data_IF_308469902579
#
_entry.id   IF_308469902579
#
_cell.length_a   1.000
_cell.length_b   1.000
_cell.length_c   1.000
_cell.angle_alpha   90.00
_cell.angle_beta   90.00
_cell.angle_gamma   90.00
#
_symmetry.space_group_name_H-M   'P 1'
#
loop_
_entity.id
_entity.type
_entity.pdbx_description
1 polymer ?
#
# COMPACT_ATOMS: atom_id res chain seq x y z
N UNK A 1 2.05 79.77 -30.65
CA UNK A 1 2.20 77.89 -30.98
C UNK A 1 2.07 77.73 -29.47
N UNK A 2 1.09 77.28 -29.30
CA UNK A 2 1.23 76.72 -27.89
C UNK A 2 0.66 74.84 -28.18
N UNK A 3 1.88 74.64 -27.49
CA UNK A 3 1.78 72.66 -27.76
C UNK A 3 1.19 72.29 -26.56
N UNK A 4 0.00 71.57 -26.83
CA UNK A 4 -0.81 70.60 -25.98
C UNK A 4 -0.09 69.34 -25.38
N UNK A 5 0.93 69.08 -24.45
CA UNK A 5 1.22 67.55 -24.11
C UNK A 5 0.22 66.69 -23.50
N UNK A 6 -0.28 65.87 -24.60
CA UNK A 6 -1.67 64.62 -23.86
C UNK A 6 -0.65 63.72 -23.16
N UNK A 7 -1.05 63.71 -21.87
CA UNK A 7 -0.34 62.47 -20.82
C UNK A 7 -1.40 61.07 -21.50
N UNK A 8 -0.51 60.29 -21.80
CA UNK A 8 -1.39 59.18 -21.27
C UNK A 8 -1.36 57.96 -20.07
N UNK A 9 -2.51 58.05 -19.26
CA UNK A 9 -2.78 57.37 -17.80
C UNK A 9 -2.75 56.03 -18.58
N UNK A 10 -1.56 55.00 -18.29
CA UNK A 10 -1.81 53.69 -18.32
C UNK A 10 -2.16 53.39 -17.11
N UNK A 11 -3.38 52.55 -17.22
CA UNK A 11 -4.38 51.97 -16.24
C UNK A 11 -3.72 50.18 -16.42
N UNK A 12 -2.74 50.20 -15.16
CA UNK A 12 -2.81 48.91 -14.94
C UNK A 12 -3.70 47.95 -14.79
N UNK A 13 -4.83 46.95 -15.48
CA UNK A 13 -5.11 46.11 -14.67
C UNK A 13 -5.29 45.36 -13.57
N UNK A 14 -5.14 45.25 -12.27
CA UNK A 14 -4.58 43.70 -12.12
C UNK A 14 -5.77 42.76 -12.05
N UNK A 15 -5.19 41.53 -12.77
CA UNK A 15 -5.85 40.52 -12.84
C UNK A 15 -5.82 40.00 -11.50
N UNK A 16 -6.91 39.51 -10.91
CA UNK A 16 -7.00 38.80 -9.72
C UNK A 16 -6.71 37.24 -9.77
N UNK A 17 -5.39 37.20 -8.91
CA UNK A 17 -5.02 36.06 -9.07
C UNK A 17 -6.17 34.96 -8.22
N UNK A 18 -6.68 33.97 -8.60
CA UNK A 18 -7.54 33.23 -8.46
C UNK A 18 -6.42 32.08 -7.25
N UNK A 19 -7.00 32.62 -6.05
CA UNK A 19 -6.13 31.93 -5.17
C UNK A 19 -7.06 30.36 -5.20
N UNK A 20 -5.80 29.31 -5.80
CA UNK A 20 -6.55 27.93 -5.51
C UNK A 20 -6.36 27.69 -4.15
N UNK A 21 -8.03 27.79 -3.41
CA UNK A 21 -7.95 27.37 -1.99
C UNK A 21 -7.49 26.02 -2.04
N UNK A 22 -6.92 25.83 -1.14
CA UNK A 22 -6.23 24.05 -0.86
C UNK A 22 -6.93 23.34 -0.36
N UNK A 23 -7.23 22.18 -0.90
CA UNK A 23 -8.12 21.66 -0.49
C UNK A 23 -8.32 21.14 1.06
N UNK A 24 -9.60 21.34 1.86
CA UNK A 24 -9.42 20.83 3.18
C UNK A 24 -10.42 19.84 3.48
N UNK A 25 -9.73 19.15 4.36
CA UNK A 25 -9.82 17.93 4.68
C UNK A 25 -10.44 17.65 6.27
N UNK A 26 -11.18 16.88 6.71
CA UNK A 26 -12.14 16.67 7.81
C UNK A 26 -13.05 15.27 7.82
N UNK A 27 -12.40 14.54 9.24
CA UNK A 27 -12.33 13.34 9.62
C UNK A 27 -14.20 13.48 9.66
N UNK A 28 -14.54 12.31 9.08
CA UNK A 28 -15.66 11.49 8.95
C UNK A 28 -15.97 10.32 10.16
N UNK A 29 -16.19 10.50 11.36
CA UNK A 29 -16.50 9.83 12.33
C UNK A 29 -17.12 8.33 11.85
N UNK A 30 -18.42 8.86 10.87
CA UNK A 30 -18.91 8.00 10.60
C UNK A 30 -18.79 6.75 9.54
N UNK A 31 -17.30 7.24 9.30
CA UNK A 31 -17.03 6.22 8.06
C UNK A 31 -15.65 5.42 8.46
N UNK A 32 -15.38 4.08 8.52
CA UNK A 32 -16.27 2.82 7.92
C UNK A 32 -17.89 2.96 9.12
N UNK A 33 -19.00 2.16 8.38
CA UNK A 33 -19.24 1.76 9.05
C UNK A 33 -19.28 0.32 9.96
N UNK A 34 -20.52 0.31 11.11
CA UNK A 34 -19.90 -0.82 12.15
C UNK A 34 -19.70 -1.95 11.86
N UNK A 35 -18.81 -2.71 11.68
CA UNK A 35 -18.29 -3.81 11.30
C UNK A 35 -19.13 -5.07 11.95
N UNK A 36 -19.62 -5.69 11.02
CA UNK A 36 -20.47 -7.07 11.29
C UNK A 36 -19.74 -8.53 12.19
N UNK A 37 -20.44 -9.12 12.64
CA UNK A 37 -20.05 -9.80 13.81
C UNK A 37 -18.97 -9.70 15.21
N UNK A 38 -19.39 -8.58 15.16
CA UNK A 38 -18.30 -8.46 16.39
C UNK A 38 -17.09 -8.21 16.22
N UNK A 39 -16.74 -8.03 14.78
CA UNK A 39 -15.45 -7.34 14.40
C UNK A 39 -14.29 -6.21 14.89
N UNK A 40 -13.63 -6.16 14.97
CA UNK A 40 -12.71 -5.22 15.57
C UNK A 40 -11.16 -5.14 14.72
N UNK A 41 -10.75 -4.11 13.82
CA UNK A 41 -9.63 -4.15 13.29
C UNK A 41 -8.59 -3.59 14.28
N UNK A 42 -7.10 -3.76 13.62
CA UNK A 42 -5.72 -3.69 14.66
C UNK A 42 -5.27 -2.86 13.77
N UNK A 43 -3.96 -2.62 13.47
CA UNK A 43 -3.67 -1.68 12.63
C UNK A 43 -4.10 -1.78 11.53
N UNK A 44 -4.22 -0.68 11.06
CA UNK A 44 -4.37 -0.60 9.27
C UNK A 44 -2.98 -0.31 8.63
N UNK A 45 -2.84 -1.31 7.68
CA UNK A 45 -1.30 -1.30 7.28
C UNK A 45 -0.81 -0.57 6.10
N UNK A 46 -2.26 -0.94 5.14
CA UNK A 46 -2.61 -0.49 3.82
C UNK A 46 -3.83 -0.20 3.25
N UNK A 47 -3.95 1.00 2.14
CA UNK A 47 -5.15 1.73 1.83
C UNK A 47 -5.08 1.71 0.45
N UNK A 48 -5.92 1.26 -0.55
CA UNK A 48 -5.99 1.17 -1.81
C UNK A 48 -7.41 1.78 -2.46
N UNK A 49 -7.63 2.23 -3.59
CA UNK A 49 -8.88 2.72 -3.83
C UNK A 49 -9.02 1.66 -4.93
N UNK A 50 -9.91 1.24 -5.66
CA UNK A 50 -10.34 0.53 -7.16
C UNK A 50 -11.15 1.32 -8.04
N UNK A 51 -11.47 1.12 -9.01
CA UNK A 51 -12.08 1.86 -10.19
C UNK A 51 -13.70 2.20 -9.59
N UNK A 52 -14.03 1.07 -8.51
CA UNK A 52 -15.29 1.38 -8.28
C UNK A 52 -15.46 2.82 -7.45
N UNK A 53 -14.30 3.03 -6.63
CA UNK A 53 -14.34 3.87 -5.56
C UNK A 53 -14.73 3.13 -4.42
N UNK A 54 -14.15 2.16 -4.56
CA UNK A 54 -14.51 0.80 -3.56
C UNK A 54 -12.97 1.06 -2.56
N UNK A 55 -12.99 1.34 -0.92
CA UNK A 55 -11.76 1.30 -0.45
C UNK A 55 -11.63 -0.06 0.24
N UNK A 56 -10.39 -0.54 -0.48
CA UNK A 56 -9.72 -1.38 0.17
C UNK A 56 -8.45 -1.35 1.09
N UNK A 57 -8.79 -2.00 2.80
CA UNK A 57 -7.88 -1.90 3.70
C UNK A 57 -7.08 -3.38 4.28
N UNK A 58 -5.97 -2.97 4.05
CA UNK A 58 -5.32 -4.05 4.54
C UNK A 58 -4.57 -4.23 6.40
N UNK A 59 -4.95 -4.93 7.19
CA UNK A 59 -5.26 -5.15 8.60
C UNK A 59 -4.58 -5.89 9.19
N UNK A 60 -4.20 -5.75 10.10
CA UNK A 60 -3.17 -6.80 11.13
C UNK A 60 -3.93 -7.03 12.31
N UNK A 61 -4.71 -8.17 12.44
CA UNK A 61 -5.11 -8.95 13.02
C UNK A 61 -4.64 -9.31 14.52
N UNK A 62 -3.05 -9.62 14.05
CA UNK A 62 -2.62 -10.04 15.34
C UNK A 62 -2.03 -8.63 16.03
N UNK A 63 -1.81 -7.68 15.89
CA UNK A 63 -1.70 -6.23 16.71
C UNK A 63 -2.65 -5.99 17.86
N UNK A 64 -3.69 -6.47 17.69
CA UNK A 64 -4.75 -6.66 18.58
C UNK A 64 -4.69 -7.30 20.25
N UNK A 65 -4.43 -6.84 21.12
CA UNK A 65 -4.42 -7.43 22.71
C UNK A 65 -5.32 -8.24 22.91
N UNK A 66 -5.15 -9.07 24.24
CA UNK A 66 -6.05 -10.15 24.51
C UNK A 66 -7.17 -9.65 24.81
N UNK A 67 -7.32 -7.91 25.63
CA UNK A 67 -8.34 -7.36 25.75
C UNK A 67 -9.50 -7.12 25.16
N UNK A 68 -8.29 -6.47 23.63
CA UNK A 68 -9.20 -5.99 22.71
C UNK A 68 -9.85 -7.06 21.59
N UNK A 69 -9.33 -8.47 21.81
CA UNK A 69 -10.09 -9.68 21.15
C UNK A 69 -10.70 -10.57 22.22
N UNK A 70 -11.29 -10.24 23.31
CA UNK A 70 -11.88 -11.05 24.37
C UNK A 70 -12.82 -12.05 23.89
N UNK A 71 -13.70 -11.93 23.01
CA UNK A 71 -14.43 -12.65 22.78
C UNK A 71 -13.83 -14.06 21.58
N UNK A 72 -12.53 -14.01 21.28
CA UNK A 72 -11.83 -14.60 20.46
C UNK A 72 -11.16 -15.48 21.45
N UNK A 73 -10.82 -15.42 22.61
CA UNK A 73 -9.76 -15.99 23.52
C UNK A 73 -10.82 -17.56 23.86
N UNK A 74 -10.05 -18.31 24.40
CA UNK A 74 -10.27 -19.90 24.57
C UNK A 74 -9.73 -19.85 25.96
N UNK A 75 -10.77 -19.77 27.06
CA UNK A 75 -12.43 -19.34 27.38
C UNK A 75 -12.62 -17.68 26.47
N UNK A 76 -13.70 -17.79 26.22
CA UNK A 76 -13.57 -16.27 26.26
C UNK A 76 -13.72 -15.26 27.31
N UNK A 77 -13.45 -14.11 27.07
CA UNK A 77 -13.38 -13.14 28.41
C UNK A 77 -14.27 -12.04 28.05
N UNK A 78 -15.10 -12.51 26.97
CA UNK A 78 -16.00 -10.98 27.15
C UNK A 78 -16.98 -11.44 26.06
N UNK A 79 -18.19 -10.86 25.58
CA UNK A 79 -19.12 -11.37 24.66
C UNK A 79 -18.49 -10.05 23.51
N UNK A 80 -17.29 -9.36 23.29
CA UNK A 80 -17.22 -8.68 22.44
C UNK A 80 -15.19 -8.57 22.75
N UNK A 81 -14.44 -8.75 21.19
CA UNK A 81 -14.81 -8.27 19.94
C UNK A 81 -14.14 -9.25 19.55
N UNK A 82 -13.92 -9.85 18.52
CA UNK A 82 -13.33 -10.26 17.60
C UNK A 82 -12.69 -10.01 16.17
N UNK A 83 -11.47 -10.54 16.12
CA UNK A 83 -10.75 -9.86 14.85
C UNK A 83 -11.00 -10.02 13.58
N UNK A 84 -11.27 -8.98 12.80
CA UNK A 84 -11.81 -8.69 11.45
C UNK A 84 -10.80 -9.77 11.00
N UNK A 85 -11.22 -10.03 9.42
CA UNK A 85 -10.25 -10.67 8.29
C UNK A 85 -9.36 -9.74 8.18
N UNK A 86 -7.73 -10.04 7.75
CA UNK A 86 -6.82 -9.06 7.61
C UNK A 86 -7.34 -7.96 6.29
N UNK A 87 -8.10 -8.55 5.10
CA UNK A 87 -8.85 -7.72 3.65
C UNK A 87 -9.99 -7.34 4.05
N UNK A 88 -9.88 -6.18 3.69
CA UNK A 88 -11.18 -5.71 3.50
C UNK A 88 -11.53 -4.72 2.88
N UNK A 89 -13.10 -5.38 2.27
CA UNK A 89 -13.40 -4.14 1.08
C UNK A 89 -14.59 -3.23 1.43
N UNK A 90 -14.46 -1.91 1.31
CA UNK A 90 -15.81 -0.70 1.82
C UNK A 90 -16.02 -0.02 0.77
N UNK A 91 -18.06 0.18 0.13
CA UNK A 91 -17.69 1.46 -0.60
C UNK A 91 -17.84 2.76 0.19
N UNK A 92 -18.56 3.15 -1.31
CA UNK A 92 -17.88 4.68 -0.33
C UNK A 92 -18.92 5.28 0.82
N UNK A 93 -19.74 4.39 0.77
CA UNK A 93 -20.60 4.72 2.46
C UNK A 93 -20.15 4.29 3.30
N UNK A 94 -18.83 3.54 3.15
CA UNK A 94 -18.31 2.96 4.73
C UNK A 94 -18.45 1.64 4.68
N UNK A 95 -19.84 1.00 4.16
CA UNK A 95 -20.46 -0.61 3.93
C UNK A 95 -19.44 -1.52 4.10
N UNK A 96 -19.29 -2.47 4.59
CA UNK A 96 -18.56 -3.85 4.39
C UNK A 96 -19.33 -4.38 2.94
N UNK A 97 -18.13 -4.64 2.23
CA UNK A 97 -18.56 -5.40 0.87
C UNK A 97 -17.64 -7.00 0.54
N UNK A 98 -16.97 -6.44 1.27
CA UNK A 98 -16.04 -8.36 2.05
C UNK A 98 -14.91 -8.07 2.57
N UNK A 99 -14.80 -9.30 2.81
CA UNK A 99 -13.43 -9.53 3.99
C UNK A 99 -13.27 -10.65 4.12
N UNK A 100 -11.58 -11.07 3.66
CA UNK A 100 -11.00 -12.66 3.62
C UNK A 100 -9.99 -12.46 4.67
N UNK A 101 -8.88 -13.17 3.82
CA UNK A 101 -7.24 -13.57 3.88
C UNK A 101 -7.37 -14.03 5.17
N UNK A 102 -5.57 -14.37 5.16
CA UNK A 102 -5.22 -14.92 6.30
C UNK A 102 -4.55 -16.22 5.80
N UNK A 103 -4.02 -17.22 6.80
CA UNK A 103 -3.39 -18.43 5.83
C UNK A 103 -3.90 -19.29 5.19
N UNK A 104 -3.52 -19.83 3.83
CA UNK A 104 -4.36 -21.00 3.12
C UNK A 104 -3.21 -21.72 2.83
N UNK A 105 -3.81 -22.27 1.57
CA UNK A 105 -3.03 -23.54 0.55
C UNK A 105 -2.56 -22.84 -0.63
N UNK A 106 -1.20 -22.86 -0.87
CA UNK A 106 -0.65 -22.87 -1.97
C UNK A 106 0.07 -21.60 -1.81
N UNK A 107 0.23 -20.80 -0.46
CA UNK A 107 0.84 -19.68 -0.52
C UNK A 107 1.10 -19.51 0.67
N UNK A 108 2.01 -18.53 1.02
CA UNK A 108 2.54 -18.28 2.30
C UNK A 108 1.80 -16.68 2.75
N UNK A 109 1.24 -16.25 3.54
CA UNK A 109 0.30 -15.40 4.25
C UNK A 109 1.62 -14.74 4.80
N UNK A 110 1.25 -13.19 4.55
CA UNK A 110 2.44 -12.71 5.27
C UNK A 110 2.69 -12.60 7.25
N UNK A 111 4.08 -12.50 7.34
CA UNK A 111 3.92 -12.37 9.10
C UNK A 111 3.32 -10.71 9.42
N UNK A 112 3.57 -10.07 8.75
CA UNK A 112 3.41 -8.54 9.15
C UNK A 112 2.98 -7.86 8.21
N UNK A 113 1.38 -8.14 7.79
CA UNK A 113 0.64 -7.06 6.71
C UNK A 113 1.27 -6.14 6.46
N UNK A 114 1.44 -5.12 4.98
CA UNK A 114 2.20 -3.91 4.56
C UNK A 114 1.14 -3.77 3.53
N UNK A 115 1.24 -3.71 2.16
CA UNK A 115 1.02 -2.80 1.04
C UNK A 115 0.08 -3.80 0.50
N UNK A 116 -0.93 -2.99 0.16
CA UNK A 116 -2.35 -3.64 -0.49
C UNK A 116 -2.17 -2.57 -2.10
N UNK A 117 -2.59 -3.08 -2.87
CA UNK A 117 -3.09 -2.24 -4.26
C UNK A 117 -4.29 -3.24 -5.15
N UNK A 118 -4.75 -2.60 -5.86
CA UNK A 118 -5.56 -2.78 -6.65
C UNK A 118 -5.26 -2.88 -8.33
N UNK A 119 -4.76 -4.30 -8.80
CA UNK A 119 -4.57 -3.90 -10.37
C UNK A 119 -5.56 -3.30 -11.32
N UNK A 120 -4.98 -3.10 -12.86
CA UNK A 120 -6.37 -2.31 -13.41
C UNK A 120 -7.17 -3.36 -13.79
N UNK A 121 -7.07 -4.91 -13.87
CA UNK A 121 -7.89 -6.21 -13.93
C UNK A 121 -8.68 -6.35 -12.89
N UNK A 122 -8.34 -5.76 -11.45
CA UNK A 122 -8.88 -5.98 -10.51
C UNK A 122 -8.59 -6.68 -9.52
N UNK A 123 -7.62 -7.09 -9.65
CA UNK A 123 -6.68 -8.56 -8.53
C UNK A 123 -6.17 -7.58 -7.66
N UNK A 124 -5.89 -8.10 -6.39
CA UNK A 124 -5.62 -7.42 -5.09
C UNK A 124 -4.07 -8.05 -4.51
N UNK A 125 -3.61 -7.22 -4.73
CA UNK A 125 -1.84 -7.72 -4.62
C UNK A 125 -1.57 -7.16 -3.13
N UNK A 126 -1.08 -8.33 -2.23
CA UNK A 126 -0.59 -7.81 -0.92
C UNK A 126 0.76 -8.29 -0.37
N UNK A 127 1.12 -7.41 0.14
CA UNK A 127 2.57 -7.38 0.76
C UNK A 127 2.62 -7.75 2.03
N UNK A 128 4.05 -7.93 2.58
CA UNK A 128 4.74 -7.82 4.49
C UNK A 128 5.77 -7.73 4.72
N UNK A 129 6.07 -7.14 5.34
CA UNK A 129 7.28 -6.75 5.77
C UNK A 129 7.74 -7.38 7.63
N UNK A 130 7.01 -8.22 7.44
CA UNK A 130 7.70 -8.92 8.86
C UNK A 130 9.60 -9.53 8.31
N UNK A 131 10.01 -10.19 9.42
CA UNK A 131 11.15 -10.68 9.19
C UNK A 131 11.50 -11.91 8.67
N UNK A 132 10.24 -12.34 7.87
CA UNK A 132 10.64 -14.04 7.44
C UNK A 132 9.73 -13.46 5.71
N UNK A 133 9.35 -11.90 5.55
CA UNK A 133 7.99 -11.86 4.29
C UNK A 133 8.93 -11.49 3.25
N UNK A 134 9.23 -12.59 2.06
CA UNK A 134 10.14 -12.51 1.55
C UNK A 134 9.44 -12.49 -0.06
N UNK A 135 7.89 -12.51 0.17
CA UNK A 135 6.97 -12.81 -1.32
C UNK A 135 5.48 -11.69 -1.45
N UNK A 136 5.31 -11.58 -2.19
CA UNK A 136 4.14 -10.66 -2.73
C UNK A 136 2.87 -11.75 -3.40
N UNK A 137 1.42 -11.97 -2.84
CA UNK A 137 0.61 -12.60 -3.29
C UNK A 137 -0.38 -11.60 -3.84
N UNK A 138 -0.89 -12.09 -5.10
CA UNK A 138 -1.96 -12.26 -5.99
C UNK A 138 -3.29 -12.66 -5.66
N UNK A 139 -4.28 -11.89 -5.48
CA UNK A 139 -5.88 -12.87 -5.28
C UNK A 139 -6.87 -12.34 -6.33
N UNK A 140 -7.82 -12.85 -6.18
CA UNK A 140 -8.64 -12.39 -7.05
C UNK A 140 -9.90 -11.53 -5.77
N UNK A 141 -10.84 -10.34 -5.84
CA UNK A 141 -11.31 -9.68 -5.82
C UNK A 141 -12.28 -10.57 -4.24
N UNK A 142 -12.40 -11.09 -4.69
CA UNK A 142 -13.10 -12.42 -3.36
C UNK A 142 -12.06 -13.25 -2.63
N UNK A 143 -10.38 -12.88 -2.93
CA UNK A 143 -9.89 -13.98 -1.54
C UNK A 143 -9.43 -14.97 -2.77
N UNK A 144 -9.55 -15.76 -3.62
CA UNK A 144 -9.21 -16.62 -4.67
C UNK A 144 -7.56 -16.28 -4.43
N UNK A 145 -6.93 -17.27 -4.12
CA UNK A 145 -5.38 -17.40 -4.69
C UNK A 145 -5.26 -17.39 -6.29
N UNK A 146 -4.04 -16.47 -6.90
CA UNK A 146 -3.73 -16.70 -8.07
C UNK A 146 -2.54 -16.89 -7.99
N UNK A 147 -1.41 -16.30 -7.38
CA UNK A 147 -0.31 -15.88 -7.54
C UNK A 147 0.69 -15.60 -6.32
N UNK A 148 1.61 -16.00 -6.25
CA UNK A 148 2.86 -15.70 -5.08
C UNK A 148 4.30 -15.35 -5.86
N UNK A 149 4.53 -14.48 -5.75
CA UNK A 149 5.96 -13.83 -6.65
C UNK A 149 6.99 -14.01 -5.06
N UNK A 150 8.45 -14.53 -5.37
CA UNK A 150 8.94 -14.64 -4.29
C UNK A 150 8.54 -16.11 -3.57
N UNK A 151 9.15 -15.87 -2.31
CA UNK A 151 8.85 -16.58 -0.84
C UNK A 151 9.35 -16.39 0.22
N UNK A 152 8.19 -16.89 0.93
CA UNK A 152 8.76 -16.25 2.81
C UNK A 152 10.10 -17.60 3.01
N UNK A 153 10.71 -16.86 4.07
CA UNK A 153 11.90 -17.34 4.45
C UNK A 153 13.08 -15.77 5.38
N UNK A 154 14.50 -16.72 5.44
CA UNK A 154 15.47 -15.80 5.68
C UNK A 154 15.56 -14.62 4.68
N UNK A 155 15.90 -13.88 4.86
CA UNK A 155 16.51 -12.90 3.96
C UNK A 155 17.88 -13.24 3.22
N UNK A 156 17.76 -12.83 2.03
CA UNK A 156 19.14 -12.85 1.45
C UNK A 156 19.96 -11.28 0.34
N UNK A 157 20.43 -11.10 -0.81
CA UNK A 157 20.97 -10.01 -0.88
C UNK A 157 19.64 -9.15 -2.11
N UNK A 158 20.03 -8.11 -2.18
CA UNK A 158 19.38 -7.57 -2.75
C UNK A 158 19.48 -7.73 -4.69
N UNK A 159 20.45 -8.76 -4.85
CA UNK A 159 20.32 -9.48 -6.08
C UNK A 159 19.63 -10.72 -6.52
N UNK A 160 19.38 -11.48 -5.36
CA UNK A 160 18.29 -12.53 -5.14
C UNK A 160 17.02 -12.38 -6.21
N UNK A 161 16.69 -13.01 -7.22
CA UNK A 161 15.54 -12.74 -7.90
C UNK A 161 13.89 -13.69 -7.63
N UNK A 162 14.92 -14.80 -6.39
CA UNK A 162 14.22 -15.75 -6.47
C UNK A 162 12.97 -15.33 -5.05
N UNK A 163 14.15 -14.21 -4.79
CA UNK A 163 12.96 -13.90 -3.02
C UNK A 163 13.22 -12.69 -2.87
N UNK A 164 12.11 -11.46 -2.35
CA UNK A 164 11.76 -10.44 -1.86
C UNK A 164 12.32 -10.34 -0.74
N UNK A 165 12.98 -9.21 -0.19
CA UNK A 165 13.86 -8.66 1.27
C UNK A 165 12.71 -7.77 1.81
N UNK A 166 11.45 -8.15 2.56
CA UNK A 166 10.53 -7.43 2.89
C UNK A 166 9.92 -6.09 2.38
N UNK A 167 8.76 -6.40 0.91
CA UNK A 167 8.43 -5.94 0.51
C UNK A 167 7.69 -4.35 1.06
N UNK A 168 7.51 -3.65 0.59
CA UNK A 168 6.92 -2.29 1.31
C UNK A 168 5.60 -2.48 0.38
N UNK A 169 5.39 -2.23 -1.40
CA UNK A 169 4.58 -1.92 -1.82
C UNK A 169 4.14 -2.83 -3.33
N UNK A 170 3.51 -2.51 -4.32
CA UNK A 170 3.83 -2.78 -5.66
C UNK A 170 2.42 -2.09 -6.21
N UNK A 171 2.76 -1.68 -7.65
CA UNK A 171 2.24 -1.03 -8.56
C UNK A 171 2.11 -1.98 -9.78
N UNK A 172 0.92 -2.25 -10.45
CA UNK A 172 0.83 -2.71 -11.69
C UNK A 172 0.56 -1.51 -13.13
N UNK A 173 1.56 -1.35 -13.70
CA UNK A 173 1.45 -0.80 -15.06
C UNK A 173 0.43 -1.22 -15.96
N UNK A 174 -0.43 -0.59 -16.36
CA UNK A 174 -1.63 -0.88 -17.45
C UNK A 174 -1.03 -0.92 -18.54
N UNK A 175 -0.85 -0.45 -19.09
CA UNK A 175 0.38 -0.59 -20.52
C UNK A 175 0.95 -1.83 -20.49
N UNK A 176 1.93 -2.34 -19.69
CA UNK A 176 3.11 -3.17 -20.22
C UNK A 176 2.83 -4.78 -19.25
N UNK A 177 1.47 -4.46 -18.31
CA UNK A 177 1.06 -5.33 -17.61
C UNK A 177 2.71 -6.10 -16.44
N UNK A 178 3.49 -4.66 -16.33
CA UNK A 178 4.44 -5.43 -15.38
C UNK A 178 3.92 -4.90 -14.00
N UNK A 179 4.17 -5.56 -12.54
CA UNK A 179 4.45 -5.65 -11.40
C UNK A 179 5.34 -4.85 -11.02
N UNK A 180 5.76 -3.53 -10.80
CA UNK A 180 6.78 -3.00 -9.74
C UNK A 180 6.82 -3.11 -8.10
N UNK A 181 7.23 -3.54 -7.75
CA UNK A 181 7.47 -3.69 -6.41
C UNK A 181 8.46 -3.15 -5.51
N UNK A 182 8.60 -2.41 -4.93
CA UNK A 182 9.31 -1.51 -3.66
C UNK A 182 10.14 -2.43 -2.39
N UNK A 183 10.48 -2.79 -2.63
CA UNK A 183 11.66 -4.02 -2.28
C UNK A 183 12.71 -3.57 -1.16
N UNK A 184 12.37 -2.71 -0.37
CA UNK A 184 12.90 -1.83 -0.11
C UNK A 184 13.40 -1.59 1.95
N UNK A 185 12.37 -2.41 3.14
CA UNK A 185 12.16 -2.72 3.57
C UNK A 185 14.34 -3.66 4.35
N UNK A 186 14.34 -4.72 3.66
CA UNK A 186 15.80 -5.38 3.89
C UNK A 186 16.69 -4.75 2.70
N UNK A 187 16.17 -5.15 1.27
CA UNK A 187 17.03 -5.17 0.16
C UNK A 187 16.74 -4.01 -0.52
N UNK A 188 17.51 -2.70 -1.22
CA UNK A 188 17.74 -1.75 -1.53
C UNK A 188 17.02 -1.21 -3.48
N UNK A 189 16.14 -1.72 -3.19
CA UNK A 189 15.96 -1.76 -5.51
C UNK A 189 14.51 -1.77 -5.42
N UNK A 190 13.88 -1.60 -6.74
CA UNK A 190 13.07 -2.07 -7.21
C UNK A 190 12.67 -3.31 -7.87
N UNK A 191 12.38 -4.04 -7.72
CA UNK A 191 11.93 -5.27 -8.84
C UNK A 191 10.83 -5.64 -9.33
N UNK A 192 11.40 -5.82 -10.52
CA UNK A 192 9.69 -6.08 -12.00
C UNK A 192 9.58 -7.08 -12.30
N UNK A 193 8.09 -7.80 -12.09
CA UNK A 193 7.92 -8.87 -12.69
C UNK A 193 6.77 -8.64 -13.75
N UNK A 194 6.49 -10.21 -14.57
CA UNK A 194 5.22 -10.00 -15.36
C UNK A 194 4.04 -10.22 -14.19
N UNK A 195 3.27 -9.29 -14.30
CA UNK A 195 1.74 -10.03 -13.36
C UNK A 195 1.16 -10.62 -13.38
N UNK A 196 1.06 -11.19 -14.74
CA UNK A 196 -0.11 -12.77 -14.88
C UNK A 196 0.90 -13.71 -14.24
N UNK A 197 2.09 -14.14 -15.01
CA UNK A 197 3.26 -15.22 -15.18
C UNK A 197 3.82 -15.45 -13.34
N UNK A 198 3.77 -13.86 -13.07
CA UNK A 198 5.19 -13.76 -11.89
C UNK A 198 6.89 -14.22 -12.67
N UNK A 199 6.85 -14.14 -13.91
CA UNK A 199 8.24 -14.49 -14.21
C UNK A 199 8.94 -12.79 -14.48
N UNK A 200 10.24 -12.93 -13.36
CA UNK A 200 11.13 -12.00 -13.58
C UNK A 200 11.85 -11.33 -14.25
N UNK A 201 11.90 -9.84 -14.81
CA UNK A 201 12.05 -9.19 -15.91
C UNK A 201 13.31 -8.27 -15.43
N UNK A 202 13.40 -7.57 -14.44
CA UNK A 202 14.25 -6.42 -14.16
C UNK A 202 14.28 -5.92 -12.71
N UNK A 203 15.63 -5.34 -12.29
CA UNK A 203 15.41 -4.41 -11.00
C UNK A 203 16.85 -3.82 -11.16
N UNK A 204 16.41 -2.62 -10.20
CA UNK A 204 17.77 -1.55 -9.93
C UNK A 204 17.30 -1.26 -8.67
N UNK A 205 19.04 -0.56 -8.09
CA UNK A 205 18.52 0.45 -6.71
C UNK A 205 18.63 1.64 -7.44
N UNK A 206 19.48 2.34 -6.40
CA UNK A 206 19.17 3.98 -6.41
C UNK A 206 19.99 4.39 -7.64
N UNK A 207 19.29 5.47 -8.19
CA UNK A 207 19.53 5.96 -9.39
C UNK A 207 19.68 5.22 -10.73
N UNK A 208 18.84 4.37 -10.90
CA UNK A 208 18.68 2.85 -11.99
C UNK A 208 20.19 2.49 -12.08
N UNK A 209 21.27 2.07 -11.08
CA UNK A 209 22.33 1.31 -10.57
C UNK A 209 22.13 -0.06 -10.44
N UNK A 210 22.84 -0.97 -10.54
CA UNK A 210 22.97 -2.26 -9.66
C UNK A 210 22.65 -2.13 -8.42
N UNK A 211 21.84 -2.53 -7.42
CA UNK A 211 21.58 -2.60 -5.90
C UNK A 211 23.16 -3.16 -5.18
N UNK A 212 23.08 -2.55 -4.45
CA UNK A 212 24.26 -2.85 -3.35
C UNK A 212 23.86 -3.36 -2.05
N UNK A 213 24.67 -4.11 -1.59
CA UNK A 213 24.14 -4.20 0.30
C UNK A 213 25.16 -3.49 1.04
N UNK A 214 26.49 -2.99 0.58
CA UNK A 214 27.05 -2.52 1.04
C UNK A 214 26.72 -1.65 2.14
N UNK A 215 27.47 -1.32 3.41
CA UNK A 215 27.59 -0.32 4.27
C UNK A 215 27.47 0.99 3.81
N UNK A 216 26.79 2.02 3.25
CA UNK A 216 26.95 3.36 3.18
C UNK A 216 27.18 4.17 4.17
N UNK A 217 29.17 4.61 3.74
CA UNK A 217 29.12 5.69 4.60
C UNK A 217 27.98 6.46 4.97
N UNK A 218 28.31 7.07 6.87
CA UNK A 218 26.96 8.23 7.16
C UNK A 218 27.11 9.14 6.01
N UNK A 219 25.97 9.83 5.91
CA UNK A 219 25.72 11.29 5.35
C UNK A 219 26.30 11.89 5.44
N UNK A 220 27.71 13.08 5.12
CA UNK A 220 27.89 13.86 5.83
C UNK A 220 27.34 15.96 4.71
N UNK A 221 26.87 16.08 5.62
CA UNK A 221 26.53 17.04 5.09
C UNK A 221 27.37 18.60 4.43
N UNK A 222 28.59 18.41 4.96
CA UNK A 222 29.73 19.36 4.83
C UNK A 222 30.66 18.69 3.81
N UNK A 223 30.45 18.07 2.78
CA UNK A 223 30.86 17.38 1.81
C UNK A 223 30.16 18.07 0.68
N UNK A 224 29.76 19.14 0.41
CA UNK A 224 29.09 19.88 -0.80
C UNK A 224 29.84 20.88 -1.66
#
# INVERSE_FOLDING_TARGET
MKTAFLASAIVLAATPTLANDAPRFQVDPSWPQTLPNNWIMGQAAGIAVDAQDHVWVVQRPRSLTNDEKAAALSPPNSKCCVPAPPVMEFDQEGKLVRAWGGPGEGYNWPQNEHGVSIDPKGFVWIGGNGEKDGQYLKFTRDGKFVLQIGKQGDQTDSNDVTRLGRPADAEVDPETNEVYIADGYFNHRVIVFDADSGAYKRHWGAYGKKPTDEKLEPYNSTSS
#
